data_IF_660944160146
#
_entry.id   IF_660944160146
#
_cell.length_a   1.000
_cell.length_b   1.000
_cell.length_c   1.000
_cell.angle_alpha   90.00
_cell.angle_beta   90.00
_cell.angle_gamma   90.00
#
_symmetry.space_group_name_H-M   'P 1'
#
loop_
_entity.id
_entity.type
_entity.pdbx_description
1 polymer ?
#
# COMPACT_ATOMS: atom_id res chain seq x y z
N UNK A 1 44.23 -8.05 -43.27
CA UNK A 1 44.89 -7.42 -42.47
C UNK A 1 43.79 -6.86 -41.89
N UNK A 2 43.33 -6.07 -42.36
CA UNK A 2 41.85 -4.97 -41.75
C UNK A 2 40.82 -5.90 -41.19
N UNK A 3 40.39 -6.85 -41.75
CA UNK A 3 38.97 -7.65 -41.14
C UNK A 3 39.40 -8.12 -39.46
N UNK A 4 40.91 -8.94 -39.21
CA UNK A 4 40.78 -9.30 -38.20
C UNK A 4 40.67 -8.69 -37.10
N UNK A 5 40.94 -7.03 -37.37
CA UNK A 5 40.96 -6.12 -36.00
C UNK A 5 39.51 -5.51 -35.92
N UNK A 6 38.48 -5.58 -37.35
CA UNK A 6 37.09 -5.20 -36.86
C UNK A 6 36.60 -6.34 -35.52
N UNK A 7 36.47 -7.86 -35.78
CA UNK A 7 36.14 -9.11 -35.24
C UNK A 7 36.46 -8.71 -33.83
N UNK A 8 37.80 -8.28 -33.88
CA UNK A 8 38.78 -8.32 -32.55
C UNK A 8 37.93 -7.07 -30.97
N UNK A 9 37.50 -6.00 -32.00
CA UNK A 9 36.70 -5.06 -32.07
C UNK A 9 35.47 -5.18 -31.27
N UNK A 10 34.86 -5.56 -32.22
CA UNK A 10 33.50 -6.39 -32.03
C UNK A 10 33.58 -7.49 -30.87
N UNK A 11 34.10 -8.42 -30.63
CA UNK A 11 33.98 -9.35 -29.38
C UNK A 11 34.48 -8.59 -27.83
N UNK A 12 35.56 -7.41 -28.22
CA UNK A 12 35.95 -6.51 -27.22
C UNK A 12 34.54 -5.87 -26.59
N UNK A 13 33.63 -5.35 -27.49
CA UNK A 13 32.63 -4.24 -27.15
C UNK A 13 31.69 -5.33 -26.92
N UNK A 14 31.44 -6.86 -27.81
CA UNK A 14 30.61 -7.46 -26.86
C UNK A 14 31.10 -7.68 -25.36
N UNK A 15 32.25 -8.44 -25.20
CA UNK A 15 32.74 -8.58 -23.77
C UNK A 15 32.77 -7.18 -22.89
N UNK A 16 32.51 -5.91 -23.29
CA UNK A 16 32.27 -4.83 -22.09
C UNK A 16 31.20 -4.91 -21.76
N UNK A 17 30.12 -5.00 -23.30
CA UNK A 17 28.56 -4.94 -23.00
C UNK A 17 27.95 -5.87 -21.62
N UNK A 18 28.61 -7.45 -21.66
CA UNK A 18 28.59 -8.57 -21.09
C UNK A 18 29.25 -8.24 -19.71
N UNK A 19 29.85 -6.99 -19.53
CA UNK A 19 30.40 -6.63 -17.80
C UNK A 19 29.85 -5.59 -17.60
N UNK A 20 29.00 -4.62 -18.38
CA UNK A 20 28.14 -3.47 -17.48
C UNK A 20 27.35 -4.31 -16.98
N UNK A 21 27.29 -4.27 -15.20
CA UNK A 21 26.30 -4.62 -14.25
C UNK A 21 25.09 -3.59 -14.98
N UNK A 22 24.18 -4.16 -14.69
CA UNK A 22 22.90 -3.29 -14.90
C UNK A 22 22.74 -2.09 -14.13
N UNK A 23 22.96 -0.50 -14.72
CA UNK A 23 22.81 0.42 -13.88
C UNK A 23 21.71 0.51 -12.89
N UNK A 24 21.92 0.52 -11.59
CA UNK A 24 20.86 0.55 -10.84
C UNK A 24 20.29 1.98 -10.66
N UNK A 25 18.91 2.21 -10.58
CA UNK A 25 18.29 3.77 -11.08
C UNK A 25 17.31 3.77 -9.43
N UNK A 26 17.65 4.86 -9.20
CA UNK A 26 16.24 5.33 -7.52
C UNK A 26 15.20 5.12 -8.53
N UNK A 27 14.19 3.96 -8.06
CA UNK A 27 12.63 4.40 -8.62
C UNK A 27 11.93 4.96 -7.91
N UNK A 28 12.33 5.15 -6.32
CA UNK A 28 11.58 6.43 -5.38
C UNK A 28 12.86 7.05 -4.45
N UNK A 29 12.14 8.42 -4.87
CA UNK A 29 13.02 9.43 -3.87
C UNK A 29 13.08 9.00 -2.45
N UNK A 30 14.08 9.81 -1.71
CA UNK A 30 14.11 9.93 -0.29
C UNK A 30 12.71 10.30 0.52
N UNK A 31 11.98 11.32 0.42
CA UNK A 31 10.74 11.54 0.73
C UNK A 31 9.53 10.51 0.37
N UNK A 32 9.32 9.86 -0.51
CA UNK A 32 8.46 8.80 -0.76
C UNK A 32 8.74 7.56 0.18
N UNK A 33 10.35 7.23 0.75
CA UNK A 33 10.73 6.17 1.38
C UNK A 33 9.75 6.57 2.69
N UNK A 34 10.62 7.85 3.20
CA UNK A 34 10.00 8.41 4.13
C UNK A 34 8.55 8.20 4.76
N UNK A 35 7.62 8.91 3.91
CA UNK A 35 6.80 8.96 3.91
C UNK A 35 6.08 7.31 3.84
N UNK A 36 6.57 6.14 3.42
CA UNK A 36 5.68 4.73 3.38
C UNK A 36 6.26 4.09 4.81
N UNK A 37 7.65 4.46 5.25
CA UNK A 37 8.18 4.19 6.47
C UNK A 37 6.84 4.69 7.41
N UNK A 38 6.79 5.80 7.30
CA UNK A 38 5.65 6.49 8.19
C UNK A 38 4.05 5.52 8.25
N UNK A 39 3.91 5.37 7.22
CA UNK A 39 2.36 4.75 6.83
C UNK A 39 2.89 3.32 7.03
N UNK A 40 3.69 2.27 7.08
CA UNK A 40 4.41 1.17 7.64
C UNK A 40 4.13 1.45 8.74
N UNK A 41 4.66 1.90 9.76
CA UNK A 41 4.84 1.89 10.93
C UNK A 41 3.48 2.23 11.86
N UNK A 42 2.50 3.44 11.40
CA UNK A 42 1.30 3.89 11.99
C UNK A 42 0.24 2.98 11.54
N UNK A 43 0.53 1.89 10.28
CA UNK A 43 -0.76 1.51 9.87
C UNK A 43 -0.33 0.27 11.03
N UNK A 44 0.82 -0.70 10.96
CA UNK A 44 1.03 -1.58 12.30
C UNK A 44 0.65 -1.06 13.65
N UNK A 45 1.13 -0.05 13.99
CA UNK A 45 0.40 -0.14 15.15
C UNK A 45 -1.17 0.20 15.58
N UNK A 46 -2.01 1.01 14.39
CA UNK A 46 -3.38 0.68 14.07
C UNK A 46 -3.57 -0.71 14.07
N UNK A 47 -3.20 -1.37 13.11
CA UNK A 47 -3.63 -2.95 13.58
C UNK A 47 -3.70 -3.70 14.65
N UNK A 48 -2.39 -3.40 15.59
CA UNK A 48 -1.99 -3.85 16.57
C UNK A 48 -3.43 -3.32 17.53
N UNK A 49 -3.50 -2.44 17.50
CA UNK A 49 -4.07 -1.64 18.45
C UNK A 49 -5.78 -1.62 18.65
N UNK A 50 -5.87 -1.88 17.53
CA UNK A 50 -7.22 -1.85 16.91
C UNK A 50 -7.78 -3.45 16.36
N UNK A 51 -7.56 -4.34 16.12
CA UNK A 51 -7.59 -5.81 15.78
C UNK A 51 -8.30 -6.27 17.55
N UNK A 52 -7.54 -6.22 18.26
CA UNK A 52 -8.01 -6.62 19.69
C UNK A 52 -8.95 -5.93 20.36
N UNK A 53 -9.25 -4.79 19.82
CA UNK A 53 -10.53 -3.93 20.31
C UNK A 53 -11.93 -4.40 19.47
N UNK A 54 -11.27 -5.03 18.51
CA UNK A 54 -12.69 -5.92 17.62
C UNK A 54 -13.23 -7.13 18.35
N UNK A 55 -12.32 -7.69 19.39
CA UNK A 55 -13.13 -8.81 19.62
C UNK A 55 -12.46 -9.05 20.86
N UNK A 56 -12.49 -7.98 21.89
CA UNK A 56 -11.89 -8.10 23.11
C UNK A 56 -12.36 -9.25 23.93
N UNK A 57 -13.73 -10.07 24.02
CA UNK A 57 -13.99 -10.84 24.64
C UNK A 57 -13.12 -12.53 24.24
N UNK A 58 -12.38 -12.40 23.00
CA UNK A 58 -11.63 -13.60 22.57
C UNK A 58 -10.18 -13.22 23.79
N UNK A 59 -9.62 -14.81 23.80
CA UNK A 59 -8.91 -14.89 24.84
C UNK A 59 -7.42 -13.91 24.32
N UNK A 60 -7.29 -13.89 23.03
CA UNK A 60 -5.98 -13.12 22.56
C UNK A 60 -6.22 -11.72 22.81
N UNK A 61 -7.71 -11.40 22.46
CA UNK A 61 -7.43 -9.66 22.44
C UNK A 61 -7.56 -9.06 23.53
N UNK A 62 -8.20 -9.79 24.55
CA UNK A 62 -7.90 -9.29 25.64
C UNK A 62 -6.30 -9.45 26.39
N UNK A 63 -5.61 -10.14 26.21
CA UNK A 63 -4.33 -10.83 26.59
C UNK A 63 -3.71 -9.41 26.00
N UNK A 64 -3.92 -9.28 24.40
CA UNK A 64 -2.99 -7.89 23.84
C UNK A 64 -3.40 -6.54 24.63
N UNK A 65 -4.82 -6.67 24.70
CA UNK A 65 -5.47 -5.09 25.55
C UNK A 65 -4.49 -4.98 27.02
N UNK A 66 -4.38 -5.97 27.78
CA UNK A 66 -3.44 -6.01 29.08
C UNK A 66 -2.29 -5.63 28.98
N UNK A 67 -1.52 -6.83 27.95
CA UNK A 67 -0.50 -6.40 27.06
C UNK A 67 0.38 -4.69 27.38
N UNK A 68 -0.58 -4.28 26.53
CA UNK A 68 -0.46 -3.00 26.82
C UNK A 68 -0.78 -1.74 27.31
N UNK A 69 -1.25 -2.43 28.77
CA UNK A 69 -1.53 -1.80 29.46
C UNK A 69 -3.16 -1.17 29.53
N UNK A 70 -4.11 -2.21 29.27
CA UNK A 70 -4.79 -1.64 29.44
C UNK A 70 -6.03 -1.13 28.27
N UNK A 71 -6.73 -1.07 28.44
CA UNK A 71 -7.95 -0.41 27.18
C UNK A 71 -7.76 1.07 26.59
N UNK A 72 -7.68 1.50 28.80
CA UNK A 72 -7.39 3.29 28.11
C UNK A 72 -6.45 3.33 27.36
N UNK A 73 -5.32 2.70 27.77
CA UNK A 73 -4.13 2.84 27.20
C UNK A 73 -3.98 2.27 25.74
N UNK A 74 -4.60 1.43 25.37
CA UNK A 74 -4.76 0.75 23.99
C UNK A 74 -5.27 1.89 22.92
N UNK A 75 -6.17 2.23 23.55
CA UNK A 75 -7.32 3.41 22.94
C UNK A 75 -6.40 4.97 22.55
N UNK A 76 -5.79 5.21 23.29
CA UNK A 76 -4.75 6.44 23.45
C UNK A 76 -3.81 6.51 22.57
N UNK A 77 -2.86 5.09 22.21
CA UNK A 77 -2.01 4.72 21.02
C UNK A 77 -2.95 4.33 20.14
N UNK A 78 -3.51 4.24 19.92
CA UNK A 78 -4.32 4.32 18.44
C UNK A 78 -5.20 5.39 18.13
N UNK A 79 -5.62 5.93 18.75
CA UNK A 79 -5.42 7.51 18.87
C UNK A 79 -4.45 8.17 17.93
N UNK A 80 -3.23 8.37 18.66
CA UNK A 80 -2.49 8.51 18.67
C UNK A 80 -1.11 8.49 16.95
N UNK A 81 -1.34 7.31 16.35
CA UNK A 81 -1.60 6.33 15.46
C UNK A 81 -2.41 6.84 14.31
N UNK A 82 -3.42 7.11 14.46
CA UNK A 82 -4.44 7.55 13.88
C UNK A 82 -4.22 9.11 13.12
N UNK A 83 -4.09 9.63 14.12
CA UNK A 83 -3.48 11.36 14.06
C UNK A 83 -2.42 11.20 13.09
N UNK A 84 -1.19 10.10 13.46
CA UNK A 84 0.46 10.34 12.24
C UNK A 84 -0.43 9.84 11.53
N UNK A 85 -1.12 8.82 11.25
CA UNK A 85 -1.54 8.34 9.53
C UNK A 85 -2.66 9.26 9.11
N UNK A 86 -3.29 10.29 9.32
CA UNK A 86 -4.01 11.45 8.96
C UNK A 86 -3.02 12.65 8.42
N UNK A 87 -2.34 12.79 9.39
CA UNK A 87 -1.31 14.09 8.71
C UNK A 87 -0.81 13.36 7.68
N UNK A 88 0.57 12.59 7.92
CA UNK A 88 0.96 11.24 6.88
C UNK A 88 0.25 11.54 5.40
N UNK A 89 -1.18 11.19 5.35
CA UNK A 89 -1.80 11.10 4.58
C UNK A 89 -2.27 12.42 3.93
N UNK A 90 -2.97 13.72 4.44
CA UNK A 90 -2.77 14.84 4.42
C UNK A 90 -1.48 15.44 3.26
N UNK A 91 -0.68 15.56 4.12
CA UNK A 91 0.95 15.24 3.25
C UNK A 91 1.22 14.52 1.87
N UNK A 92 0.84 13.51 1.88
CA UNK A 92 0.66 12.40 0.60
C UNK A 92 -0.46 13.53 -0.33
N UNK A 93 -1.59 13.67 -0.30
CA UNK A 93 -2.63 14.45 -1.14
C UNK A 93 -2.00 15.75 -1.71
N UNK A 94 -1.19 16.53 -0.63
CA UNK A 94 -0.63 18.17 -0.82
C UNK A 94 0.23 17.58 -2.15
N UNK A 95 1.30 16.45 -1.86
CA UNK A 95 2.78 16.41 -2.31
C UNK A 95 2.08 15.93 -3.74
N UNK A 96 1.01 15.03 -4.00
CA UNK A 96 0.59 14.21 -5.28
C UNK A 96 0.26 15.54 -6.12
N UNK A 97 -1.10 16.39 -4.97
CA UNK A 97 -1.48 17.30 -5.75
C UNK A 97 -0.67 18.81 -6.56
N UNK A 98 0.52 19.16 -5.59
CA UNK A 98 1.77 19.56 -6.04
C UNK A 98 2.24 19.12 -7.31
N UNK A 99 2.65 17.69 -7.17
CA UNK A 99 2.82 16.74 -8.61
C UNK A 99 2.14 17.04 -10.02
N UNK A 100 0.85 16.98 -9.79
CA UNK A 100 0.00 17.19 -10.69
C UNK A 100 -0.53 18.56 -11.07
N UNK A 101 -0.97 19.43 -10.48
CA UNK A 101 -1.16 20.61 -10.69
C UNK A 101 0.20 22.00 -10.74
N UNK A 102 1.43 21.38 -10.23
CA UNK A 102 2.30 22.42 -10.59
C UNK A 102 3.49 21.94 -11.51
N UNK A 103 3.90 20.73 -11.11
CA UNK A 103 4.69 19.92 -12.03
C UNK A 103 4.71 19.07 -13.25
N UNK A 104 2.84 19.23 -13.33
CA UNK A 104 2.53 18.02 -14.57
C UNK A 104 2.79 16.92 -14.65
N UNK A 105 2.83 16.13 -13.30
CA UNK A 105 3.53 14.70 -13.41
C UNK A 105 1.90 14.41 -13.99
N UNK A 106 2.71 13.09 -15.28
CA UNK A 106 1.09 12.66 -15.63
C UNK A 106 0.95 11.37 -14.60
N UNK A 107 0.01 11.27 -14.75
CA UNK A 107 -0.88 10.84 -13.45
C UNK A 107 -0.79 9.29 -13.74
N UNK A 108 0.16 8.60 -13.50
CA UNK A 108 0.46 7.69 -14.18
C UNK A 108 -0.47 6.52 -13.51
N UNK A 109 -0.37 6.61 -11.79
CA UNK A 109 -0.77 5.51 -10.88
C UNK A 109 -2.43 5.68 -10.89
N UNK A 110 -3.46 6.26 -12.13
CA UNK A 110 -5.00 6.33 -12.79
C UNK A 110 -4.49 5.06 -13.38
N UNK A 111 -5.54 4.07 -12.82
CA UNK A 111 -6.30 2.36 -13.37
C UNK A 111 -6.52 3.32 -14.92
N UNK A 112 -6.37 2.31 -15.99
CA UNK A 112 -6.23 2.27 -17.55
C UNK A 112 -7.60 1.29 -18.23
N UNK A 113 -7.93 1.27 -19.11
CA UNK A 113 -8.39 -0.05 -19.94
C UNK A 113 -7.21 -0.76 -19.97
N UNK A 114 -5.51 -0.51 -19.91
CA UNK A 114 -4.30 -1.27 -20.56
C UNK A 114 -4.53 -2.51 -19.19
N UNK A 115 -4.71 -1.84 -17.89
CA UNK A 115 -4.60 -2.17 -16.39
C UNK A 115 -5.69 -3.97 -16.40
N UNK A 116 -6.73 -3.88 -16.71
CA UNK A 116 -7.72 -4.45 -16.99
C UNK A 116 -6.98 -5.97 -18.26
N UNK A 117 -6.69 -5.28 -19.14
CA UNK A 117 -6.00 -6.10 -20.01
C UNK A 117 -4.60 -6.66 -19.45
N UNK A 118 -3.79 -6.00 -18.63
CA UNK A 118 -2.46 -7.08 -18.06
C UNK A 118 -3.34 -7.61 -17.09
N UNK A 119 -4.36 -7.51 -16.49
CA UNK A 119 -4.57 -8.23 -15.45
C UNK A 119 -5.14 -9.66 -16.00
N UNK A 120 -5.62 -9.73 -17.14
CA UNK A 120 -6.11 -11.13 -18.02
C UNK A 120 -5.43 -11.74 -18.49
N UNK A 121 -4.14 -10.82 -18.65
CA UNK A 121 -3.01 -11.28 -19.53
C UNK A 121 -2.15 -12.28 -18.24
N UNK A 122 -2.18 -11.60 -16.99
CA UNK A 122 -1.43 -11.93 -15.91
C UNK A 122 -2.23 -12.95 -15.65
N UNK A 123 -3.58 -13.52 -15.80
CA UNK A 123 -4.42 -14.70 -15.24
C UNK A 123 -3.88 -16.15 -16.18
N UNK A 124 -4.25 -15.35 -17.30
CA UNK A 124 -3.88 -16.44 -18.47
C UNK A 124 -2.92 -17.14 -18.39
N UNK A 125 -1.68 -16.18 -18.19
CA UNK A 125 -0.42 -16.66 -18.18
C UNK A 125 -0.25 -17.82 -16.83
N UNK A 126 -0.36 -17.46 -15.64
CA UNK A 126 -0.73 -17.81 -14.29
C UNK A 126 -1.13 -19.48 -13.95
N UNK A 127 -2.19 -19.31 -15.49
CA UNK A 127 -2.92 -20.98 -15.72
C UNK A 127 -2.72 -21.42 -16.97
N UNK A 128 -1.34 -21.04 -17.32
CA UNK A 128 -0.56 -21.79 -18.45
C UNK A 128 -1.57 -21.54 -19.89
N UNK A 129 -2.27 -20.66 -19.90
CA UNK A 129 -2.69 -20.53 -21.13
C UNK A 129 -2.15 -19.35 -21.92
N UNK A 130 -1.60 -18.47 -21.43
CA UNK A 130 -0.35 -17.23 -22.08
C UNK A 130 1.13 -17.57 -22.02
N UNK A 131 1.96 -17.50 -23.26
CA UNK A 131 3.38 -18.10 -23.54
C UNK A 131 4.31 -17.23 -22.40
N UNK A 132 3.68 -16.11 -22.27
CA UNK A 132 4.79 -14.95 -21.74
C UNK A 132 3.52 -13.78 -20.53
N UNK A 133 4.32 -13.62 -19.54
CA UNK A 133 3.43 -12.21 -18.78
C UNK A 133 3.58 -11.43 -19.11
N UNK A 134 2.02 -10.33 -18.67
CA UNK A 134 2.41 -9.06 -19.24
C UNK A 134 3.43 -8.29 -19.37
N UNK A 135 3.54 -7.33 -20.06
CA UNK A 135 4.53 -6.37 -19.63
C UNK A 135 4.01 -5.30 -19.70
N UNK A 136 4.25 -5.07 -18.25
CA UNK A 136 3.48 -3.78 -17.86
C UNK A 136 4.61 -2.03 -17.36
N UNK A 137 4.09 -1.12 -17.91
CA UNK A 137 5.24 0.09 -17.43
C UNK A 137 5.43 0.35 -16.19
N UNK A 138 6.14 1.44 -15.41
CA UNK A 138 6.62 1.74 -14.34
C UNK A 138 5.82 1.33 -13.07
N UNK A 139 4.57 0.76 -13.23
CA UNK A 139 3.86 0.31 -12.27
C UNK A 139 2.84 -0.05 -12.47
N UNK A 140 2.76 -1.70 -11.87
CA UNK A 140 1.68 -2.42 -12.50
C UNK A 140 0.34 -2.54 -12.44
N UNK A 141 -0.57 -3.10 -12.58
CA UNK A 141 -1.79 -2.95 -12.74
C UNK A 141 -2.08 -3.46 -10.98
N UNK A 142 -1.10 -4.74 -10.55
CA UNK A 142 -1.09 -4.88 -9.04
C UNK A 142 -0.93 -3.53 -8.41
N UNK A 143 0.17 -2.77 -8.37
CA UNK A 143 0.53 -1.97 -7.58
C UNK A 143 -0.36 -0.65 -7.58
N UNK A 144 -1.13 -0.28 -8.79
CA UNK A 144 -2.17 0.75 -9.06
C UNK A 144 -3.26 -0.22 -7.83
N UNK A 145 -3.89 -1.03 -7.95
CA UNK A 145 -5.10 -0.94 -7.27
C UNK A 145 -4.91 -1.57 -5.67
N UNK A 146 -3.25 -1.47 -5.12
CA UNK A 146 -3.21 -1.68 -4.02
C UNK A 146 -2.95 -0.33 -3.36
N UNK A 147 -2.50 0.95 -4.37
CA UNK A 147 -2.72 2.16 -3.69
C UNK A 147 -3.83 2.68 -4.13
N UNK A 148 -4.75 2.95 -4.48
CA UNK A 148 -6.17 2.69 -5.13
C UNK A 148 -6.91 2.47 -3.36
N UNK A 149 -6.62 1.02 -3.38
CA UNK A 149 -7.45 0.30 -1.97
C UNK A 149 -6.48 1.31 -0.84
N UNK A 150 -5.46 1.66 -0.91
CA UNK A 150 -4.41 1.85 0.54
C UNK A 150 -5.39 3.82 0.26
N UNK A 151 -5.85 4.53 -0.51
CA UNK A 151 -6.49 5.90 -0.38
C UNK A 151 -7.89 5.47 -0.32
N UNK A 152 -8.39 4.33 -0.67
CA UNK A 152 -10.26 4.48 -0.18
C UNK A 152 -10.10 3.80 0.62
N UNK A 153 -9.26 2.86 1.59
CA UNK A 153 -9.68 2.19 2.96
C UNK A 153 -8.97 3.85 3.94
N UNK A 154 -8.28 4.23 3.56
CA UNK A 154 -8.15 5.71 4.56
C UNK A 154 -8.77 6.33 4.81
N UNK A 155 -9.67 6.77 3.53
CA UNK A 155 -10.85 7.65 3.49
C UNK A 155 -12.04 6.89 4.78
N UNK A 156 -12.26 5.76 4.19
CA UNK A 156 -13.48 4.89 5.20
C UNK A 156 -12.78 5.46 6.61
N UNK A 157 -12.11 4.99 6.66
CA UNK A 157 -11.19 5.18 8.15
C UNK A 157 -10.73 5.58 8.84
N UNK A 158 -10.65 6.98 8.16
CA UNK A 158 -11.05 8.45 8.65
C UNK A 158 -12.13 8.61 9.40
N UNK A 159 -13.17 8.88 8.42
CA UNK A 159 -14.57 8.83 8.67
C UNK A 159 -15.16 8.34 9.49
N UNK A 160 -15.15 6.73 9.37
CA UNK A 160 -16.00 6.10 10.24
C UNK A 160 -15.17 6.01 11.54
N UNK A 161 -13.87 6.48 11.86
CA UNK A 161 -13.13 6.63 13.25
C UNK A 161 -13.38 7.51 13.94
N UNK A 162 -13.45 9.02 12.87
CA UNK A 162 -14.04 10.30 13.48
C UNK A 162 -15.60 9.79 14.20
N UNK A 163 -16.66 9.27 13.54
CA UNK A 163 -17.44 8.98 13.97
C UNK A 163 -17.53 8.25 15.65
N UNK A 164 -16.65 7.19 15.50
CA UNK A 164 -16.44 6.78 16.47
C UNK A 164 -15.91 7.30 18.12
N UNK A 165 -14.53 7.86 17.77
CA UNK A 165 -14.58 8.73 18.17
C UNK A 165 -15.09 10.06 18.91
N UNK A 166 -16.37 10.65 18.08
CA UNK A 166 -17.04 11.44 18.89
C UNK A 166 -18.68 11.44 18.31
N UNK A 167 -18.83 9.93 18.82
CA UNK A 167 -20.45 9.38 18.64
C UNK A 167 -21.33 10.47 19.21
N UNK A 168 -21.30 11.14 20.01
CA UNK A 168 -22.79 12.02 20.91
C UNK A 168 -22.08 13.17 20.19
N UNK A 169 -21.36 13.91 19.23
CA UNK A 169 -21.27 15.03 18.59
C UNK A 169 -21.93 14.13 17.24
N UNK A 170 -21.79 13.44 16.17
CA UNK A 170 -22.22 12.63 15.29
C UNK A 170 -24.07 12.64 15.25
N UNK A 171 -24.43 12.05 16.51
CA UNK A 171 -25.70 11.77 16.42
C UNK A 171 -26.90 13.07 16.58
N UNK A 172 -25.79 14.55 17.04
CA UNK A 172 -27.31 15.14 17.10
C UNK A 172 -27.29 15.99 15.40
N UNK A 173 -26.58 15.21 14.60
CA UNK A 173 -26.97 15.72 13.36
C UNK A 173 -26.79 14.72 12.18
N UNK A 174 -26.54 13.35 12.41
CA UNK A 174 -27.07 11.96 12.07
C UNK A 174 -27.91 10.86 13.39
N UNK A 175 -29.11 10.13 11.95
CA UNK A 175 -29.41 9.17 13.26
C UNK A 175 -28.43 8.28 14.05
N UNK A 176 -29.09 7.79 15.10
CA UNK A 176 -28.35 6.61 15.41
C UNK A 176 -27.49 5.43 15.30
N UNK A 177 -28.39 5.10 14.15
CA UNK A 177 -27.66 3.70 13.43
C UNK A 177 -26.68 4.07 12.64
N UNK A 178 -26.04 5.25 12.47
CA UNK A 178 -24.71 5.80 11.69
C UNK A 178 -23.84 5.44 12.87
N UNK A 179 -23.82 5.34 13.91
CA UNK A 179 -22.71 4.84 14.86
C UNK A 179 -22.33 2.87 14.57
N UNK A 180 -23.38 2.17 15.19
CA UNK A 180 -22.85 0.63 15.11
C UNK A 180 -23.16 0.55 12.99
N UNK A 181 -23.47 1.56 12.23
CA UNK A 181 -23.06 1.34 10.57
C UNK A 181 -21.50 1.43 10.75
N UNK A 182 -21.12 2.64 11.03
CA UNK A 182 -19.67 3.46 11.27
C UNK A 182 -18.39 2.31 12.27
N UNK A 183 -19.15 1.51 13.21
CA UNK A 183 -18.40 0.50 13.92
C UNK A 183 -18.34 -1.54 12.92
N UNK A 184 -19.39 -1.44 12.30
CA UNK A 184 -19.36 -2.10 11.49
C UNK A 184 -18.26 -2.31 10.08
N UNK A 185 -18.38 -0.98 9.61
CA UNK A 185 -17.54 -0.95 8.39
C UNK A 185 -15.85 0.03 8.88
N UNK A 186 -16.11 0.29 9.71
CA UNK A 186 -14.38 0.54 10.69
C UNK A 186 -13.70 -0.66 10.64
N UNK A 187 -14.34 -1.65 11.42
CA UNK A 187 -13.97 -2.78 12.36
C UNK A 187 -13.86 -4.04 10.54
N UNK A 188 -14.73 -3.88 9.61
CA UNK A 188 -14.83 -4.55 8.31
C UNK A 188 -13.24 -3.96 7.44
N UNK A 189 -12.99 -2.92 7.20
CA UNK A 189 -12.22 -2.32 6.45
C UNK A 189 -10.70 -2.47 7.31
N UNK A 190 -10.91 -2.59 8.27
CA UNK A 190 -9.34 -2.97 9.20
C UNK A 190 -9.02 -4.18 9.00
N UNK A 191 -9.75 -5.34 8.97
CA UNK A 191 -9.45 -6.70 8.70
C UNK A 191 -8.85 -6.89 7.15
N UNK A 192 -10.08 -5.94 6.29
CA UNK A 192 -9.55 -6.36 5.04
C UNK A 192 -8.10 -5.70 4.64
N UNK A 193 -7.98 -4.79 5.03
CA UNK A 193 -6.58 -3.94 4.87
C UNK A 193 -5.66 -4.55 5.49
N UNK A 194 -5.43 -5.14 6.97
CA UNK A 194 -4.40 -6.55 7.30
C UNK A 194 -4.37 -7.77 6.66
N UNK A 195 -5.46 -7.85 5.46
CA UNK A 195 -5.55 -9.11 5.18
C UNK A 195 -4.85 -9.02 3.92
N UNK A 196 -5.10 -7.97 3.13
CA UNK A 196 -4.37 -7.09 2.15
C UNK A 196 -3.32 -7.43 2.18
N UNK A 197 -2.91 -6.66 3.11
CA UNK A 197 -1.42 -5.81 3.31
C UNK A 197 -0.40 -7.69 3.52
N UNK A 198 -0.86 -8.60 4.39
CA UNK A 198 0.01 -9.58 4.86
C UNK A 198 0.05 -10.50 3.75
N UNK A 199 -1.05 -10.90 3.06
CA UNK A 199 -1.35 -11.61 1.95
C UNK A 199 -1.02 -11.63 1.11
N UNK A 200 -1.41 -10.38 0.38
CA UNK A 200 -1.06 -9.92 -1.16
C UNK A 200 0.13 -8.81 -1.57
N UNK A 201 -0.21 -7.64 -0.60
CA UNK A 201 1.35 -6.89 -0.45
C UNK A 201 2.42 -7.58 0.05
N UNK A 202 2.48 -7.83 1.09
CA UNK A 202 4.10 -8.82 1.19
C UNK A 202 4.38 -9.73 0.74
N UNK A 203 3.70 -10.61 -0.42
CA UNK A 203 4.06 -11.47 -0.95
C UNK A 203 4.65 -10.71 -2.12
N UNK A 204 3.68 -10.07 -2.88
CA UNK A 204 4.01 -9.70 -4.02
C UNK A 204 5.14 -8.72 -3.98
N UNK A 205 5.78 -7.77 -2.91
CA UNK A 205 6.73 -7.02 -2.48
C UNK A 205 7.53 -7.81 -1.90
N UNK A 206 8.01 -8.17 -1.48
CA UNK A 206 8.68 -9.27 -0.34
C UNK A 206 9.53 -10.73 -0.50
N UNK A 207 8.14 -11.28 -0.93
CA UNK A 207 8.14 -13.36 -1.13
C UNK A 207 8.61 -13.38 -2.96
N UNK A 208 7.66 -13.05 -3.55
CA UNK A 208 7.66 -13.31 -5.15
C UNK A 208 8.97 -12.83 -5.78
N UNK A 209 10.05 -12.43 -6.03
CA UNK A 209 11.57 -12.16 -6.33
C UNK A 209 12.26 -12.95 -5.62
N UNK A 210 12.01 -13.86 -4.34
CA UNK A 210 12.96 -14.91 -4.16
C UNK A 210 12.55 -16.17 -5.29
N UNK A 211 11.32 -16.22 -5.92
CA UNK A 211 10.33 -17.53 -6.35
C UNK A 211 10.86 -17.52 -7.42
N UNK A 212 12.29 -17.50 -8.20
CA UNK A 212 12.59 -17.61 -9.48
C UNK A 212 12.79 -18.98 -10.03
#
# INVERSE_FOLDING_TARGET
MATANAAGREMSNQQAALTERPRGYWRFSRAERVEHFILIVSFTVLSLTGIPQKWPDSWWGDLMIRGMGGIEMTRLIHHTAAVVLIVASGYHFIVVGYKVFVKRTPLTMLPSFQDAKDAIQTLAYNIGRAVSPAKMGRYTFGEKVEYWAVIWGTVIMILTGFVLWNPILVTKFLPGEFVPAAKAAHGGEALLAVLSIITWHVYNVHVKHFNR
#
